data_IF_476756583026
#
_entry.id   IF_476756583026
#
_cell.length_a   1.000
_cell.length_b   1.000
_cell.length_c   1.000
_cell.angle_alpha   90.00
_cell.angle_beta   90.00
_cell.angle_gamma   90.00
#
_symmetry.space_group_name_H-M   'P 1'
#
loop_
_entity.id
_entity.type
_entity.pdbx_description
1 polymer ?
#
# COMPACT_ATOMS: atom_id res chain seq x y z
N UNK A 1 -14.60 6.49 4.38
CA UNK A 1 -14.17 5.36 3.96
C UNK A 1 -12.70 5.20 4.67
N UNK A 2 -12.44 4.33 5.44
CA UNK A 2 -11.23 4.18 6.41
C UNK A 2 -10.30 3.03 5.64
N UNK A 3 -9.02 3.63 5.99
CA UNK A 3 -7.84 2.38 5.36
C UNK A 3 -7.66 1.87 6.00
N UNK A 4 -7.55 0.56 6.18
CA UNK A 4 -7.37 -0.39 7.30
C UNK A 4 -6.18 -1.43 6.75
N UNK A 5 -5.73 -2.24 7.32
CA UNK A 5 -4.58 -2.88 6.81
C UNK A 5 -4.62 -4.36 7.37
N UNK A 6 -4.83 -5.38 6.51
CA UNK A 6 -4.72 -7.46 6.73
C UNK A 6 -3.73 -7.46 7.62
N UNK A 7 -2.34 -7.45 7.25
CA UNK A 7 -1.30 -7.29 8.05
C UNK A 7 -0.48 -5.86 8.18
N UNK A 8 -0.83 -5.31 9.34
CA UNK A 8 -0.36 -3.93 10.06
C UNK A 8 1.49 -3.67 9.83
N UNK A 9 1.95 -4.82 10.50
CA UNK A 9 2.98 -5.21 10.89
C UNK A 9 3.95 -5.11 9.61
N UNK A 10 3.33 -5.38 8.35
CA UNK A 10 4.70 -5.33 7.04
C UNK A 10 4.86 -3.52 6.79
N UNK A 11 3.94 -2.77 7.71
CA UNK A 11 4.48 -1.48 8.00
C UNK A 11 5.81 -1.02 7.96
N UNK A 12 6.19 -1.91 9.21
CA UNK A 12 7.80 -1.55 9.44
C UNK A 12 8.91 -2.03 8.40
N UNK A 13 8.35 -2.28 7.27
CA UNK A 13 9.22 -2.53 5.71
C UNK A 13 9.43 -1.42 5.30
N UNK A 14 8.93 -0.47 5.52
CA UNK A 14 8.98 1.31 5.45
C UNK A 14 10.54 1.37 5.79
N UNK A 15 11.20 0.60 7.47
CA UNK A 15 11.88 1.18 7.63
C UNK A 15 13.40 1.04 6.77
N UNK A 16 12.85 -0.09 5.92
CA UNK A 16 14.13 -0.85 4.82
C UNK A 16 14.20 0.55 3.40
N UNK A 17 13.30 1.32 3.63
CA UNK A 17 13.58 2.57 2.69
C UNK A 17 15.20 3.71 3.26
N UNK A 18 15.35 3.13 4.49
CA UNK A 18 16.28 3.94 5.32
C UNK A 18 17.88 3.41 4.41
N UNK A 19 18.12 2.09 4.28
CA UNK A 19 18.94 1.39 3.60
C UNK A 19 19.36 2.19 2.13
N UNK A 20 18.71 2.74 1.26
CA UNK A 20 18.81 3.83 0.12
C UNK A 20 19.58 5.01 0.27
N UNK A 21 19.13 5.32 1.25
CA UNK A 21 19.05 6.90 1.89
C UNK A 21 20.51 6.63 2.52
N UNK A 22 20.70 5.76 3.88
CA UNK A 22 22.39 5.76 4.21
C UNK A 22 23.19 5.35 3.14
N UNK A 23 23.02 4.82 2.72
CA UNK A 23 23.82 4.18 1.52
C UNK A 23 24.64 5.23 0.47
N UNK A 24 23.25 5.95 -0.21
CA UNK A 24 23.47 7.27 -0.52
C UNK A 24 24.64 8.77 0.15
N UNK A 25 24.01 8.70 1.06
CA UNK A 25 24.74 9.55 2.14
C UNK A 25 26.34 9.31 2.29
N UNK A 26 26.12 7.89 2.93
CA UNK A 26 27.75 7.57 3.19
C UNK A 26 28.65 7.57 1.68
N UNK A 27 28.45 6.70 0.24
CA UNK A 27 29.13 6.76 -0.49
C UNK A 27 30.16 7.91 -0.91
N UNK A 28 31.22 7.97 -0.09
CA UNK A 28 32.55 8.62 -0.31
C UNK A 28 32.83 8.27 -1.13
N UNK A 29 32.54 9.10 -2.86
CA UNK A 29 33.39 8.68 -4.04
C UNK A 29 34.68 9.15 -3.59
N UNK A 30 35.66 7.52 -3.58
CA UNK A 30 37.28 7.71 -3.85
C UNK A 30 37.61 8.31 -4.93
N UNK A 31 38.06 9.04 -4.81
CA UNK A 31 39.32 9.80 -5.97
C UNK A 31 40.19 9.25 -6.38
N UNK A 32 40.12 8.97 -7.20
CA UNK A 32 41.35 7.50 -7.64
C UNK A 32 42.30 9.30 -8.27
N UNK A 33 43.73 9.41 -7.03
CA UNK A 33 44.24 9.89 -7.26
C UNK A 33 45.14 9.23 -8.35
N UNK A 34 45.16 9.94 -9.53
CA UNK A 34 46.82 9.62 -10.73
C UNK A 34 47.33 10.55 -10.44
N UNK A 35 48.58 10.04 -10.22
CA UNK A 35 49.99 11.00 -10.39
C UNK A 35 50.32 10.88 -11.42
N UNK A 36 49.81 12.18 -12.43
CA UNK A 36 50.46 12.97 -13.63
C UNK A 36 51.74 13.73 -13.64
N UNK A 37 53.12 12.94 -14.40
CA UNK A 37 54.39 13.29 -14.06
C UNK A 37 54.32 14.89 -14.78
N UNK A 38 53.88 14.71 -15.68
CA UNK A 38 54.03 16.44 -16.24
C UNK A 38 53.49 17.30 -15.36
N UNK A 39 52.57 17.53 -14.32
CA UNK A 39 52.38 18.29 -13.42
C UNK A 39 52.96 18.54 -11.89
N UNK A 40 54.42 17.49 -12.09
CA UNK A 40 55.23 17.97 -11.17
C UNK A 40 56.26 19.33 -11.11
N UNK A 41 56.15 19.63 -12.03
CA UNK A 41 56.66 21.11 -11.82
C UNK A 41 55.87 22.44 -11.59
N UNK A 42 54.95 22.12 -11.48
CA UNK A 42 53.51 22.92 -11.43
C UNK A 42 53.48 23.33 -9.93
N UNK A 43 53.56 24.86 -9.81
CA UNK A 43 52.50 25.34 -8.03
C UNK A 43 51.91 24.98 -7.20
N UNK A 44 51.96 24.29 -6.27
CA UNK A 44 50.86 23.82 -5.82
C UNK A 44 49.81 24.83 -5.44
N UNK A 45 48.54 24.52 -6.33
CA UNK A 45 47.78 25.43 -5.75
C UNK A 45 46.69 24.65 -4.15
N UNK A 46 46.68 25.52 -3.06
CA UNK A 46 45.92 24.74 -2.46
C UNK A 46 44.62 24.87 -2.92
N UNK A 47 43.83 23.96 -3.56
CA UNK A 47 42.34 23.87 -3.82
C UNK A 47 41.74 23.15 -2.72
N UNK A 48 41.19 24.18 -2.03
CA UNK A 48 39.73 23.99 -1.19
C UNK A 48 38.98 23.34 -1.90
N UNK A 49 38.92 21.86 -1.56
CA UNK A 49 38.16 20.49 -2.58
C UNK A 49 36.54 20.95 -1.60
N UNK A 50 36.04 22.16 -1.52
CA UNK A 50 34.38 21.87 -0.98
C UNK A 50 33.82 20.63 -1.84
N UNK A 51 33.90 20.37 -1.19
CA UNK A 51 33.27 18.23 -1.51
C UNK A 51 32.15 18.88 -1.07
N UNK A 52 30.81 19.35 -1.21
CA UNK A 52 29.19 19.50 -0.76
C UNK A 52 28.89 18.19 -1.90
N UNK A 53 28.43 16.88 -0.71
CA UNK A 53 27.87 15.92 -1.39
C UNK A 53 26.89 16.50 -1.72
N UNK A 54 26.46 16.52 -3.40
CA UNK A 54 24.87 17.07 -3.80
C UNK A 54 24.57 16.21 -4.12
N UNK A 55 23.14 15.45 -3.69
CA UNK A 55 22.12 14.34 -4.28
C UNK A 55 22.45 14.73 -6.09
N UNK A 56 22.78 13.96 -6.79
CA UNK A 56 22.99 14.28 -8.15
C UNK A 56 22.00 13.44 -8.79
N UNK A 57 21.49 12.52 -8.13
CA UNK A 57 20.04 11.68 -8.64
C UNK A 57 18.54 11.74 -8.04
N UNK A 58 18.42 12.80 -7.75
CA UNK A 58 17.19 12.64 -6.64
C UNK A 58 16.12 11.74 -7.80
N UNK A 59 15.82 11.47 -8.54
CA UNK A 59 14.56 10.35 -9.04
C UNK A 59 14.73 9.15 -9.17
N UNK A 60 16.66 8.71 -9.19
CA UNK A 60 16.82 7.19 -8.53
C UNK A 60 16.64 7.01 -7.95
N UNK A 61 17.18 7.93 -6.59
CA UNK A 61 16.77 7.49 -5.31
C UNK A 61 14.79 7.42 -4.91
N UNK A 62 14.39 8.28 -5.18
CA UNK A 62 12.83 8.46 -5.30
C UNK A 62 12.07 7.04 -6.02
N UNK A 63 12.13 6.88 -7.18
CA UNK A 63 12.24 5.45 -7.56
C UNK A 63 12.51 4.02 -6.99
N UNK A 64 13.78 3.83 -6.04
CA UNK A 64 14.36 3.15 -5.27
C UNK A 64 13.43 2.51 -3.95
N UNK A 65 13.04 4.20 -3.41
CA UNK A 65 12.39 4.13 -1.92
C UNK A 65 10.70 4.19 -2.26
N UNK A 66 10.53 4.44 -3.76
CA UNK A 66 9.10 4.00 -3.87
C UNK A 66 8.79 3.02 -4.22
N UNK A 67 9.55 2.25 -5.30
CA UNK A 67 9.53 0.60 -5.51
C UNK A 67 9.77 0.00 -3.98
N UNK A 68 10.32 -0.16 -2.93
CA UNK A 68 10.39 -0.61 -1.46
C UNK A 68 8.74 -0.50 -0.70
N UNK A 69 8.74 0.97 -1.01
CA UNK A 69 7.54 1.34 -0.47
C UNK A 69 5.83 0.66 -0.81
N UNK A 70 5.80 0.45 -2.05
CA UNK A 70 5.06 -0.51 -3.16
C UNK A 70 5.10 -1.74 -2.64
N UNK A 71 6.24 -2.37 -2.74
CA UNK A 71 6.54 -3.54 -1.95
C UNK A 71 5.49 -4.04 -0.65
N UNK A 72 6.40 -3.08 0.30
CA UNK A 72 5.87 -3.30 1.96
C UNK A 72 4.06 -2.74 2.16
N UNK A 73 3.63 -1.87 0.96
CA UNK A 73 2.23 -2.22 0.65
C UNK A 73 2.01 -3.39 0.28
N UNK A 74 1.94 -3.48 -0.76
CA UNK A 74 1.39 -5.01 -1.46
C UNK A 74 1.34 -5.92 -0.48
N UNK A 75 2.61 -6.04 0.54
CA UNK A 75 2.55 -6.78 1.66
C UNK A 75 1.13 -6.38 2.66
N UNK A 76 0.98 -5.23 2.84
CA UNK A 76 0.55 -5.23 3.89
C UNK A 76 -1.07 -5.16 3.87
N UNK A 77 -1.80 -5.01 2.19
CA UNK A 77 -2.69 -5.48 1.99
C UNK A 77 -3.60 -4.65 2.44
N UNK A 78 -3.46 -3.40 1.90
CA UNK A 78 -4.21 -2.52 2.45
C UNK A 78 -6.02 -2.33 1.88
N UNK A 79 -6.78 -2.01 2.58
CA UNK A 79 -7.94 -2.55 2.05
C UNK A 79 -9.28 -1.23 2.51
N UNK A 80 -10.15 -0.84 2.00
CA UNK A 80 -11.05 0.07 1.94
C UNK A 80 -12.24 -0.53 2.91
N UNK A 81 -12.23 -0.32 4.40
CA UNK A 81 -13.41 -1.47 4.78
C UNK A 81 -14.53 0.28 4.67
N UNK A 82 -15.69 -1.03 4.11
CA UNK A 82 -16.97 -0.02 4.29
C UNK A 82 -17.75 -0.03 5.68
N UNK A 83 -17.08 -0.90 6.58
CA UNK A 83 -17.88 -1.16 8.06
C UNK A 83 -17.43 -0.05 8.84
N UNK A 84 -16.13 0.78 8.68
CA UNK A 84 -16.03 1.90 9.98
C UNK A 84 -16.59 3.37 9.50
N UNK A 85 -17.99 3.10 8.36
CA UNK A 85 -19.11 4.35 8.45
C UNK A 85 -19.86 3.18 9.22
N UNK A 86 -20.24 2.40 9.44
CA UNK A 86 -20.93 1.51 9.97
C UNK A 86 -20.49 1.38 11.52
N UNK A 87 -20.12 1.62 12.47
CA UNK A 87 -19.64 2.18 13.53
C UNK A 87 -20.31 3.58 13.68
N UNK A 88 -20.59 3.94 12.82
CA UNK A 88 -21.74 5.61 13.47
C UNK A 88 -23.25 5.04 12.52
N UNK A 89 -23.05 4.15 11.71
CA UNK A 89 -24.24 4.40 10.65
C UNK A 89 -25.08 3.05 10.55
N UNK A 90 -24.87 1.81 11.56
CA UNK A 90 -24.96 0.36 11.83
C UNK A 90 -26.04 0.48 12.52
N UNK A 91 -26.68 1.70 13.14
CA UNK A 91 -27.47 1.62 14.17
C UNK A 91 -29.16 2.25 13.47
N UNK A 92 -28.74 2.53 11.68
CA UNK A 92 -29.78 2.74 10.76
C UNK A 92 -30.62 1.67 10.59
N UNK A 93 -32.26 2.13 10.30
CA UNK A 93 -32.94 0.71 10.06
C UNK A 93 -32.61 0.37 8.34
N UNK A 94 -32.32 -0.88 8.00
CA UNK A 94 -32.03 -1.38 6.87
C UNK A 94 -33.17 -1.84 5.98
N UNK A 95 -33.03 -1.09 4.73
CA UNK A 95 -34.26 -2.15 3.45
C UNK A 95 -33.55 -2.67 2.91
N UNK A 96 -34.38 -4.24 2.75
CA UNK A 96 -33.62 -5.58 1.96
C UNK A 96 -35.03 -5.92 1.46
N UNK A 97 -34.46 -5.49 -0.21
CA UNK A 97 -34.85 -5.91 -1.16
C UNK A 97 -34.35 -7.50 -1.73
N UNK A 98 -35.32 -8.33 -1.38
CA UNK A 98 -34.72 -9.69 -2.31
C UNK A 98 -35.30 -9.80 -3.31
N UNK A 99 -34.28 -10.16 -4.48
CA UNK A 99 -34.95 -10.56 -6.10
C UNK A 99 -34.70 -11.89 -5.76
N UNK A 100 -35.48 -12.78 -6.20
CA UNK A 100 -35.49 -14.62 -6.28
C UNK A 100 -35.52 -14.51 -7.99
N UNK A 101 -34.79 -14.94 -8.57
CA UNK A 101 -34.62 -15.77 -9.85
C UNK A 101 -35.56 -16.93 -10.27
N UNK A 102 -36.31 -16.63 -11.05
CA UNK A 102 -37.60 -17.90 -11.72
C UNK A 102 -37.47 -18.41 -12.85
N UNK A 103 -36.26 -17.95 -13.51
CA UNK A 103 -35.87 -18.60 -15.06
C UNK A 103 -35.05 -19.85 -14.82
N UNK A 104 -35.47 -20.78 -15.77
CA UNK A 104 -35.96 -22.43 -15.82
C UNK A 104 -35.01 -23.14 -15.59
N UNK A 105 -33.38 -22.32 -15.43
CA UNK A 105 -32.18 -23.05 -14.21
C UNK A 105 -32.56 -23.09 -12.86
N UNK A 106 -33.61 -22.52 -12.59
CA UNK A 106 -33.97 -22.78 -10.63
C UNK A 106 -34.76 -24.04 -10.59
N UNK A 107 -34.90 -24.55 -11.77
CA UNK A 107 -36.04 -25.82 -11.31
C UNK A 107 -34.93 -26.92 -11.59
N UNK A 108 -33.77 -27.07 -11.95
CA UNK A 108 -32.52 -27.86 -11.67
C UNK A 108 -31.80 -28.33 -10.24
N UNK A 109 -32.84 -29.76 -9.83
CA UNK A 109 -32.53 -30.20 -8.19
C UNK A 109 -33.35 -29.08 -7.47
N UNK A 110 -32.55 -28.76 -6.37
CA UNK A 110 -33.55 -27.91 -5.14
C UNK A 110 -33.08 -26.39 -5.41
N UNK A 111 -32.70 -26.06 -6.73
CA UNK A 111 -31.11 -24.68 -6.01
C UNK A 111 -32.87 -23.55 -5.62
N UNK A 112 -34.20 -23.81 -6.42
CA UNK A 112 -34.96 -22.57 -6.18
C UNK A 112 -35.60 -22.68 -4.65
N UNK A 113 -35.62 -24.03 -4.13
CA UNK A 113 -35.89 -24.31 -2.47
C UNK A 113 -34.96 -23.47 -1.78
N UNK A 114 -34.07 -23.85 -1.90
CA UNK A 114 -32.90 -23.26 -1.56
C UNK A 114 -32.25 -21.50 -1.10
N UNK A 115 -32.69 -21.18 -2.26
CA UNK A 115 -32.33 -19.78 -2.91
C UNK A 115 -34.15 -19.08 -1.98
N UNK A 116 -35.14 -19.48 -1.54
CA UNK A 116 -36.17 -19.42 -0.97
C UNK A 116 -36.22 -19.51 1.02
N UNK A 117 -35.20 -20.96 1.06
CA UNK A 117 -34.61 -20.85 2.61
C UNK A 117 -33.89 -19.83 3.02
N UNK A 118 -32.74 -19.49 1.74
CA UNK A 118 -31.86 -18.48 2.44
C UNK A 118 -32.40 -17.10 2.03
N UNK A 119 -33.37 -16.80 1.62
CA UNK A 119 -34.22 -15.56 1.82
C UNK A 119 -35.24 -15.71 2.74
N UNK A 120 -35.43 -16.63 3.88
CA UNK A 120 -36.34 -16.68 4.69
C UNK A 120 -35.14 -16.57 6.00
N UNK A 121 -34.07 -16.89 5.92
CA UNK A 121 -33.44 -16.54 7.17
C UNK A 121 -32.76 -15.68 6.80
N UNK A 122 -32.25 -14.05 5.87
CA UNK A 122 -32.21 -13.31 5.53
C UNK A 122 -33.58 -12.12 6.60
N UNK A 123 -34.65 -12.82 6.08
CA UNK A 123 -35.62 -11.91 6.84
C UNK A 123 -35.87 -12.20 8.15
N UNK A 124 -35.80 -13.81 8.58
CA UNK A 124 -35.33 -13.83 10.04
C UNK A 124 -34.48 -13.29 10.57
N UNK A 125 -33.23 -12.40 10.38
CA UNK A 125 -32.79 -11.74 10.75
C UNK A 125 -32.96 -10.04 10.74
N UNK A 126 -33.96 -10.23 10.26
CA UNK A 126 -34.51 -8.64 10.32
C UNK A 126 -34.59 -8.26 12.09
N UNK A 127 -33.99 -6.87 12.03
CA UNK A 127 -34.54 -6.12 13.29
C UNK A 127 -35.67 -5.52 13.22
N UNK A 128 -36.06 -4.81 14.02
CA UNK A 128 -37.91 -4.44 14.60
C UNK A 128 -37.73 -2.94 14.12
N UNK A 129 -36.57 -2.18 13.49
CA UNK A 129 -36.50 -1.02 12.60
C UNK A 129 -36.18 -1.33 11.34
N UNK A 130 -36.14 -2.58 10.66
CA UNK A 130 -35.78 -3.17 9.15
C UNK A 130 -36.95 -2.90 8.70
N UNK A 131 -36.68 -2.96 7.44
CA UNK A 131 -38.04 -2.64 6.63
C UNK A 131 -37.43 -3.60 5.23
N UNK A 132 -38.23 -4.87 5.01
CA UNK A 132 -38.53 -5.85 3.68
C UNK A 132 -39.39 -5.78 2.46
#
# INVERSE_FOLDING_TARGET
MSLAFLVPLFLLGLAGITVPILVHLTRRQRKNVVTFPSLMFLERIPFQEQRRRRIQHWLLLALRSLALALLALAFARPFFDRSALSLGAAAGPREVVVLLDQSYSMEIGNQFTRALIEAREIFDGLGPLDRA
#
